data_IF_030925015483
#
_entry.id   IF_030925015483
#
_cell.length_a   1.000
_cell.length_b   1.000
_cell.length_c   1.000
_cell.angle_alpha   90.00
_cell.angle_beta   90.00
_cell.angle_gamma   90.00
#
_symmetry.space_group_name_H-M   'P 1'
#
loop_
_entity.id
_entity.type
_entity.pdbx_description
1 polymer ?
#
# COMPACT_ATOMS: atom_id res chain seq x y z
N UNK A 1 -6.44 -10.48 5.08
CA UNK A 1 -6.31 -9.56 4.92
C UNK A 1 -6.92 -8.85 6.32
N UNK A 2 -7.68 -9.16 7.01
CA UNK A 2 -8.41 -8.90 8.56
C UNK A 2 -7.33 -8.14 9.15
N UNK A 3 -6.28 -9.00 9.53
CA UNK A 3 -5.44 -8.64 10.85
C UNK A 3 -4.85 -7.37 10.32
N UNK A 4 -4.36 -7.01 9.03
CA UNK A 4 -3.48 -5.61 8.51
C UNK A 4 -4.47 -4.53 8.38
N UNK A 5 -5.53 -4.39 8.87
CA UNK A 5 -6.06 -3.13 9.09
C UNK A 5 -6.80 -3.06 10.54
N UNK A 6 -6.42 -4.17 11.29
CA UNK A 6 -7.17 -3.74 12.92
C UNK A 6 -6.42 -2.83 13.99
N UNK A 7 -4.79 -2.41 13.43
CA UNK A 7 -4.35 -1.29 13.87
C UNK A 7 -5.18 0.09 13.78
N UNK A 8 -5.65 0.23 12.52
CA UNK A 8 -5.81 1.47 12.28
C UNK A 8 -7.42 1.48 13.03
N UNK A 9 -8.52 -0.05 12.88
CA UNK A 9 -9.52 0.22 12.69
C UNK A 9 -9.69 0.55 14.54
N UNK A 10 -8.99 -0.42 15.05
CA UNK A 10 -8.94 0.17 16.62
C UNK A 10 -8.38 1.27 17.13
N UNK A 11 -7.68 2.17 16.51
CA UNK A 11 -7.40 3.73 16.54
C UNK A 11 -8.37 4.81 15.92
N UNK A 12 -8.90 3.93 14.82
CA UNK A 12 -10.46 4.50 14.97
C UNK A 12 -11.56 4.76 15.50
N UNK A 13 -11.74 3.27 16.06
CA UNK A 13 -13.37 3.42 17.03
C UNK A 13 -12.50 3.82 18.68
N UNK A 14 -11.31 4.11 19.29
CA UNK A 14 -10.69 4.68 20.30
C UNK A 14 -10.94 6.07 19.92
N UNK A 15 -10.47 7.12 18.77
CA UNK A 15 -11.12 8.49 18.60
C UNK A 15 -12.27 8.48 18.66
N UNK A 16 -13.41 7.46 17.85
CA UNK A 16 -14.69 7.32 17.92
C UNK A 16 -15.20 7.93 19.12
N UNK A 17 -14.81 6.87 20.04
CA UNK A 17 -15.38 6.71 21.10
C UNK A 17 -15.48 8.04 21.87
N UNK A 18 -13.78 8.46 22.25
CA UNK A 18 -13.40 9.83 22.96
C UNK A 18 -14.15 10.92 22.10
N UNK A 19 -14.18 11.02 20.65
CA UNK A 19 -14.83 11.98 19.92
C UNK A 19 -16.67 12.52 20.54
N UNK A 20 -16.81 10.86 20.48
CA UNK A 20 -18.68 11.05 21.39
C UNK A 20 -18.72 11.24 22.60
N UNK A 21 -17.80 11.06 23.27
CA UNK A 21 -17.55 11.48 24.66
C UNK A 21 -17.65 13.03 24.75
N UNK A 22 -16.86 13.46 23.90
CA UNK A 22 -16.52 15.26 24.17
C UNK A 22 -17.72 15.54 23.71
N UNK A 23 -18.06 15.46 22.58
CA UNK A 23 -19.88 15.87 22.14
C UNK A 23 -20.69 15.52 23.13
N UNK A 24 -20.91 14.43 23.56
CA UNK A 24 -21.94 14.58 24.88
C UNK A 24 -21.41 15.19 25.80
N UNK A 25 -20.21 15.32 26.81
CA UNK A 25 -20.19 16.26 27.43
C UNK A 25 -20.46 17.70 27.23
N UNK A 26 -20.30 18.25 25.73
CA UNK A 26 -20.54 19.79 25.43
C UNK A 26 -21.80 20.15 25.40
N UNK A 27 -23.10 18.37 24.77
CA UNK A 27 -23.71 18.63 24.88
C UNK A 27 -24.90 18.85 25.80
N UNK A 28 -24.14 18.52 27.05
CA UNK A 28 -25.06 18.06 28.36
C UNK A 28 -24.44 19.23 29.25
N UNK A 29 -23.42 20.19 28.73
CA UNK A 29 -22.90 21.20 29.72
C UNK A 29 -23.83 22.51 28.96
N UNK A 30 -24.09 22.58 27.63
CA UNK A 30 -25.27 23.44 27.44
C UNK A 30 -26.60 23.44 27.80
N UNK A 31 -27.17 24.18 28.60
CA UNK A 31 -28.61 23.96 28.99
C UNK A 31 -29.55 24.03 27.97
N UNK A 32 -29.51 24.46 27.15
CA UNK A 32 -30.13 24.93 25.97
C UNK A 32 -30.58 23.40 25.05
N UNK A 33 -29.72 22.10 25.35
CA UNK A 33 -30.05 21.11 24.65
C UNK A 33 -30.66 20.43 25.55
N UNK A 34 -30.57 20.38 26.98
CA UNK A 34 -31.29 19.62 27.96
C UNK A 34 -32.72 19.92 28.19
N UNK A 35 -33.29 21.61 27.42
CA UNK A 35 -34.11 21.86 28.11
C UNK A 35 -35.39 22.12 26.20
N UNK A 36 -35.09 21.37 25.60
CA UNK A 36 -35.33 21.43 24.34
C UNK A 36 -36.76 19.78 24.35
N UNK A 37 -37.36 19.59 25.51
CA UNK A 37 -38.25 18.37 25.43
C UNK A 37 -37.66 17.03 24.86
N UNK A 38 -36.87 17.10 24.30
CA UNK A 38 -36.47 16.04 23.22
C UNK A 38 -36.09 14.51 23.98
N UNK A 39 -35.93 14.61 25.12
CA UNK A 39 -35.67 13.42 26.04
C UNK A 39 -36.33 13.20 27.30
N UNK A 40 -36.81 11.83 27.50
CA UNK A 40 -38.11 11.63 28.40
C UNK A 40 -37.57 11.65 30.08
N UNK A 41 -37.96 12.45 30.81
CA UNK A 41 -38.12 13.00 32.19
C UNK A 41 -37.44 11.90 32.56
N UNK A 42 -37.37 10.58 32.77
CA UNK A 42 -36.74 9.14 33.46
C UNK A 42 -35.68 9.27 32.88
N UNK A 43 -35.49 9.63 31.80
CA UNK A 43 -33.93 9.44 31.05
C UNK A 43 -33.10 10.51 31.65
N UNK A 44 -34.08 11.85 31.45
CA UNK A 44 -33.02 12.65 32.11
C UNK A 44 -32.77 12.73 33.55
N UNK A 45 -33.42 11.99 34.63
CA UNK A 45 -33.44 12.13 36.04
C UNK A 45 -32.16 10.23 35.92
N UNK A 46 -32.08 9.57 34.55
CA UNK A 46 -30.95 8.47 35.02
C UNK A 46 -29.57 9.39 34.52
N UNK A 47 -29.46 10.32 34.06
CA UNK A 47 -28.29 10.77 32.63
C UNK A 47 -27.92 11.57 33.99
N UNK A 48 -28.26 12.39 34.91
CA UNK A 48 -27.73 13.26 35.69
C UNK A 48 -27.33 12.58 37.40
N UNK A 49 -28.18 11.27 37.57
CA UNK A 49 -27.78 10.36 38.46
C UNK A 49 -26.03 10.24 38.35
N UNK A 50 -26.42 9.57 36.54
CA UNK A 50 -25.12 8.97 36.13
C UNK A 50 -24.52 9.69 35.28
N UNK A 51 -23.60 10.70 35.50
CA UNK A 51 -23.12 11.74 34.40
C UNK A 51 -21.76 10.96 33.91
N UNK A 52 -21.20 9.72 34.61
CA UNK A 52 -20.16 9.12 34.01
C UNK A 52 -20.46 8.17 32.73
N UNK A 53 -21.53 7.33 33.08
CA UNK A 53 -22.31 6.64 32.07
C UNK A 53 -22.93 7.04 30.94
N UNK A 54 -23.41 8.37 31.36
CA UNK A 54 -24.31 9.54 30.14
C UNK A 54 -23.24 9.09 29.12
N UNK A 55 -21.90 9.81 29.84
CA UNK A 55 -20.83 10.44 28.47
C UNK A 55 -20.15 9.11 28.14
N UNK A 56 -20.03 7.89 28.71
CA UNK A 56 -19.54 6.70 28.16
C UNK A 56 -20.68 6.34 27.00
N UNK A 57 -22.01 6.44 27.05
CA UNK A 57 -23.06 5.76 26.40
C UNK A 57 -22.94 6.94 24.86
N UNK A 58 -22.33 8.06 24.90
CA UNK A 58 -22.43 8.90 23.83
C UNK A 58 -21.24 8.70 23.41
N UNK A 59 -20.30 7.92 23.52
CA UNK A 59 -18.66 7.45 23.11
C UNK A 59 -19.08 6.38 22.82
N UNK A 60 -19.84 5.16 22.94
CA UNK A 60 -20.30 4.56 22.62
C UNK A 60 -21.10 4.22 20.95
N UNK A 61 -22.11 5.32 21.60
CA UNK A 61 -23.22 5.58 20.17
C UNK A 61 -22.16 5.96 18.76
N UNK A 62 -21.55 7.12 19.09
CA UNK A 62 -20.64 7.44 18.16
C UNK A 62 -19.63 6.16 17.81
N UNK A 63 -19.28 5.68 18.38
CA UNK A 63 -18.28 4.11 18.04
C UNK A 63 -19.23 3.17 17.01
N UNK A 64 -20.39 3.39 17.70
CA UNK A 64 -21.17 1.85 17.44
C UNK A 64 -21.75 2.86 15.27
N UNK A 65 -21.99 3.40 15.02
CA UNK A 65 -22.40 4.32 13.82
C UNK A 65 -20.85 4.08 13.18
N UNK A 66 -19.66 4.27 13.83
CA UNK A 66 -18.63 4.45 12.96
C UNK A 66 -18.15 2.29 12.82
N UNK A 67 -18.42 1.85 13.85
CA UNK A 67 -18.39 0.41 13.45
C UNK A 67 -19.40 -0.08 12.39
N UNK A 68 -20.63 0.13 12.03
CA UNK A 68 -21.08 0.09 11.34
C UNK A 68 -20.88 0.18 10.05
N UNK A 69 -19.68 1.53 9.52
CA UNK A 69 -19.17 1.81 8.27
C UNK A 69 -17.61 0.69 8.34
N UNK A 70 -17.30 0.46 9.46
CA UNK A 70 -15.72 -0.34 8.99
C UNK A 70 -16.45 -1.74 8.97
N UNK A 71 -17.61 -1.94 9.27
CA UNK A 71 -18.06 -3.71 9.13
C UNK A 71 -18.40 -3.55 7.72
N UNK A 72 -19.51 -2.68 7.54
CA UNK A 72 -19.29 -2.95 6.00
C UNK A 72 -18.41 -2.91 4.85
N UNK A 73 -17.33 -2.25 5.48
CA UNK A 73 -15.71 -2.25 4.73
C UNK A 73 -15.25 -3.26 4.59
N UNK A 74 -15.34 -4.14 6.18
CA UNK A 74 -14.90 -5.29 6.05
C UNK A 74 -15.50 -6.48 5.20
N UNK A 75 -16.84 -6.64 4.58
CA UNK A 75 -17.35 -7.14 4.41
C UNK A 75 -17.39 -7.01 2.88
N UNK A 76 -17.02 -5.69 1.54
CA UNK A 76 -16.57 -6.30 0.37
C UNK A 76 -15.49 -7.43 -0.17
N UNK A 77 -14.46 -8.00 0.64
CA UNK A 77 -14.04 -8.71 0.07
C UNK A 77 -14.67 -10.09 0.02
N UNK A 78 -15.97 -10.22 0.82
CA UNK A 78 -16.37 -11.40 0.84
C UNK A 78 -17.69 -11.45 0.08
N UNK A 79 -18.05 -10.50 -0.60
CA UNK A 79 -19.85 -10.19 -1.31
C UNK A 79 -19.50 -8.65 -1.16
N UNK A 80 -19.69 -8.20 -2.71
CA UNK A 80 -19.52 -6.75 -3.10
C UNK A 80 -21.32 -6.39 -2.95
N UNK A 81 -22.18 -6.80 -2.56
CA UNK A 81 -23.49 -6.54 -2.05
C UNK A 81 -23.77 -6.50 -1.11
N UNK A 82 -22.90 -7.17 0.02
CA UNK A 82 -23.11 -6.56 1.78
C UNK A 82 -23.37 -5.28 2.34
N UNK A 83 -22.31 -4.54 1.38
CA UNK A 83 -22.25 -3.42 1.97
C UNK A 83 -23.91 -2.73 2.05
N UNK A 84 -24.47 -2.40 0.42
CA UNK A 84 -25.39 -2.14 0.18
C UNK A 84 -26.78 -2.94 0.98
N UNK A 85 -26.71 -4.10 1.26
CA UNK A 85 -27.69 -4.23 2.11
C UNK A 85 -27.80 -4.16 3.62
N UNK A 86 -26.16 -3.63 4.24
CA UNK A 86 -25.87 -2.85 5.74
C UNK A 86 -26.67 -0.99 5.42
N UNK A 87 -26.46 -1.00 4.74
CA UNK A 87 -26.60 0.75 4.49
C UNK A 87 -28.38 0.27 4.31
N UNK A 88 -28.73 -0.26 3.49
CA UNK A 88 -30.21 -0.47 3.15
C UNK A 88 -31.29 -0.65 4.51
N UNK A 89 -30.57 -1.50 5.28
CA UNK A 89 -31.06 -1.82 6.61
C UNK A 89 -30.77 -0.86 7.72
N UNK A 90 -29.61 0.28 7.30
CA UNK A 90 -29.58 1.06 8.17
C UNK A 90 -30.64 2.03 7.98
N UNK A 91 -31.16 2.45 6.79
CA UNK A 91 -32.65 3.30 6.47
C UNK A 91 -33.37 2.66 6.54
N UNK A 92 -33.73 1.15 6.71
CA UNK A 92 -34.81 0.98 6.82
C UNK A 92 -35.83 0.70 8.26
N UNK A 93 -34.09 0.20 8.87
CA UNK A 93 -34.40 -0.10 10.60
C UNK A 93 -33.12 0.85 11.58
N UNK A 94 -33.09 1.87 10.86
CA UNK A 94 -31.89 3.10 11.90
C UNK A 94 -31.56 2.31 13.42
N UNK A 95 -32.56 2.32 14.27
CA UNK A 95 -32.60 2.29 15.65
C UNK A 95 -32.25 0.84 15.85
N UNK A 96 -32.63 -0.50 14.93
CA UNK A 96 -31.91 -1.49 15.80
C UNK A 96 -30.65 -1.90 15.23
N UNK A 97 -29.84 -1.06 13.90
CA UNK A 97 -28.90 -1.39 13.44
C UNK A 97 -27.61 -0.59 14.77
N UNK A 98 -28.14 0.16 14.67
CA UNK A 98 -27.50 1.63 15.68
C UNK A 98 -27.36 0.76 17.28
N UNK A 99 -28.12 0.28 17.45
CA UNK A 99 -28.31 -0.74 19.11
C UNK A 99 -27.11 -2.09 18.57
N UNK A 100 -27.28 -2.73 17.49
CA UNK A 100 -26.60 -3.76 17.18
C UNK A 100 -25.11 -3.91 16.99
N UNK A 101 -24.66 -2.03 16.06
CA UNK A 101 -23.11 -1.73 16.06
C UNK A 101 -22.71 -1.45 17.03
N UNK A 102 -23.40 -0.36 18.21
CA UNK A 102 -23.02 -0.36 19.28
C UNK A 102 -22.65 -1.27 20.04
N UNK A 103 -23.60 -2.48 20.60
CA UNK A 103 -23.18 -3.51 21.03
C UNK A 103 -21.62 -4.29 20.40
N UNK A 104 -21.90 -4.82 19.41
CA UNK A 104 -20.84 -4.80 18.76
C UNK A 104 -19.33 -4.28 18.55
N UNK A 105 -19.04 -3.08 19.22
CA UNK A 105 -18.02 -2.30 19.45
C UNK A 105 -17.04 -2.97 20.01
N UNK A 106 -17.64 -3.21 21.21
CA UNK A 106 -17.04 -4.20 22.56
C UNK A 106 -16.00 -5.30 21.78
N UNK A 107 -16.55 -6.42 21.20
CA UNK A 107 -16.27 -7.52 20.62
C UNK A 107 -15.35 -6.83 19.31
N UNK A 108 -15.53 -6.20 18.72
CA UNK A 108 -14.82 -5.55 17.57
C UNK A 108 -13.56 -4.94 18.02
N UNK A 109 -13.13 -4.23 19.22
CA UNK A 109 -12.36 -3.78 19.91
C UNK A 109 -10.89 -4.89 20.22
N UNK A 110 -11.62 -5.93 20.66
CA UNK A 110 -10.95 -7.08 21.25
C UNK A 110 -10.59 -8.03 19.92
N UNK A 111 -11.08 -7.99 19.36
CA UNK A 111 -10.82 -8.92 17.50
C UNK A 111 -9.84 -7.94 16.90
N UNK A 112 -9.89 -6.71 17.04
CA UNK A 112 -8.71 -5.77 16.92
C UNK A 112 -7.86 -5.74 17.19
N UNK A 113 -7.62 -5.58 18.33
CA UNK A 113 -6.76 -5.69 19.58
C UNK A 113 -5.95 -6.79 19.51
N UNK A 114 -6.54 -7.90 19.22
CA UNK A 114 -6.20 -9.16 19.66
C UNK A 114 -5.13 -9.30 17.84
N UNK A 115 -5.96 -9.03 16.81
CA UNK A 115 -5.09 -9.11 15.31
C UNK A 115 -3.75 -8.05 15.22
N UNK A 116 -4.14 -6.85 16.40
CA UNK A 116 -2.91 -6.17 16.30
C UNK A 116 -1.75 -7.00 16.38
N UNK A 117 -2.08 -7.39 17.54
CA UNK A 117 -0.79 -7.84 18.86
C UNK A 117 -0.16 -9.09 18.31
N UNK A 118 -1.16 -10.13 17.93
CA UNK A 118 -0.82 -11.43 16.66
C UNK A 118 0.28 -11.14 15.54
N UNK A 119 -0.09 -9.89 14.55
CA UNK A 119 1.01 -9.31 13.31
C UNK A 119 2.01 -8.79 13.85
N UNK A 120 2.01 -7.98 15.32
CA UNK A 120 3.21 -7.02 15.47
C UNK A 120 4.05 -8.77 15.93
N UNK A 121 3.55 -9.50 16.81
CA UNK A 121 4.19 -10.70 17.36
C UNK A 121 5.16 -11.65 16.32
N UNK A 122 4.05 -11.61 15.33
CA UNK A 122 5.05 -12.42 14.49
C UNK A 122 5.83 -12.02 13.23
N UNK A 123 5.83 -10.48 13.12
CA UNK A 123 6.35 -9.95 12.06
C UNK A 123 7.74 -9.92 13.38
N UNK A 124 7.58 -9.33 14.24
CA UNK A 124 8.73 -9.46 15.42
C UNK A 124 9.92 -10.63 15.52
N UNK A 125 8.69 -11.90 15.52
CA UNK A 125 9.56 -13.21 15.30
C UNK A 125 10.28 -13.16 14.11
N UNK A 126 9.96 -12.66 13.36
CA UNK A 126 10.76 -13.27 11.67
C UNK A 126 11.78 -12.13 11.32
N UNK A 127 11.88 -11.05 12.29
CA UNK A 127 12.88 -9.65 11.98
C UNK A 127 14.27 -10.26 12.92
N UNK A 128 13.27 -10.57 14.58
CA UNK A 128 14.23 -11.51 14.94
C UNK A 128 15.03 -12.51 14.62
N UNK A 129 14.43 -13.29 14.27
CA UNK A 129 15.14 -14.71 13.08
C UNK A 129 16.06 -14.49 12.31
N UNK A 130 15.34 -12.69 11.77
CA UNK A 130 17.12 -12.27 10.63
C UNK A 130 17.74 -11.64 11.29
N UNK A 131 17.55 -11.43 12.86
CA UNK A 131 18.52 -10.36 13.58
C UNK A 131 18.58 -8.66 13.09
N UNK A 132 17.31 -8.30 12.77
CA UNK A 132 16.88 -7.29 12.37
C UNK A 132 16.04 -6.02 13.52
N UNK A 133 16.66 -5.53 14.19
CA UNK A 133 15.95 -4.77 15.02
C UNK A 133 14.89 -3.30 14.86
N UNK A 134 15.50 -2.73 13.38
CA UNK A 134 14.77 -1.30 13.42
C UNK A 134 14.97 -1.33 11.69
N UNK A 135 14.16 -0.48 10.73
CA UNK A 135 14.80 0.41 9.83
C UNK A 135 16.12 1.20 9.56
N UNK A 136 16.57 1.31 10.52
CA UNK A 136 17.69 2.17 10.77
C UNK A 136 19.20 0.93 10.38
N UNK A 137 18.81 0.02 10.87
CA UNK A 137 19.80 -1.52 10.35
C UNK A 137 19.50 -2.01 9.51
N UNK A 138 18.24 -2.25 8.91
CA UNK A 138 18.30 -2.38 7.39
C UNK A 138 19.05 -1.12 6.78
N UNK A 139 19.19 0.21 6.45
CA UNK A 139 19.89 1.30 5.85
C UNK A 139 21.30 0.74 5.75
N UNK A 140 21.49 0.81 7.36
CA UNK A 140 23.16 0.16 7.70
C UNK A 140 23.68 -0.93 6.83
N UNK A 141 22.54 -2.24 6.70
CA UNK A 141 23.31 -2.81 5.77
C UNK A 141 23.14 -2.93 4.37
N UNK A 142 22.36 -1.89 4.76
CA UNK A 142 22.19 -1.25 2.69
C UNK A 142 23.62 -0.65 2.20
N UNK A 143 24.04 -0.18 3.42
CA UNK A 143 25.42 0.93 3.11
C UNK A 143 26.71 0.43 3.41
N UNK A 144 26.50 -1.20 3.40
CA UNK A 144 27.55 -2.01 3.22
C UNK A 144 27.85 -2.70 1.98
N UNK A 145 26.63 -3.03 1.16
CA UNK A 145 26.62 -3.28 0.06
C UNK A 145 26.58 -2.39 -1.39
N UNK A 146 26.08 -1.12 -0.67
CA UNK A 146 25.98 -0.15 -1.75
C UNK A 146 25.59 0.86 -1.10
N UNK A 147 26.12 2.02 -1.91
CA UNK A 147 26.49 3.80 -1.60
C UNK A 147 25.18 4.27 -1.76
N UNK A 148 25.11 5.26 -0.73
CA UNK A 148 23.77 6.36 -0.64
C UNK A 148 24.27 7.36 -1.28
N UNK A 149 23.80 7.97 -2.65
CA UNK A 149 24.01 8.88 -3.43
C UNK A 149 23.67 10.52 -2.60
N UNK A 150 24.25 11.29 -2.35
CA UNK A 150 23.61 12.47 -1.44
C UNK A 150 23.44 13.63 -2.07
N UNK A 151 23.52 13.79 -3.88
CA UNK A 151 22.94 14.16 -4.71
C UNK A 151 21.35 14.44 -4.79
N UNK A 152 20.98 13.43 -4.42
CA UNK A 152 19.39 13.27 -4.17
C UNK A 152 18.90 13.55 -3.19
N UNK A 153 19.62 13.79 -2.10
CA UNK A 153 19.00 14.18 -1.42
C UNK A 153 18.57 15.84 -0.85
N UNK A 154 18.76 16.82 -1.66
CA UNK A 154 17.67 18.18 -2.18
C UNK A 154 16.28 17.63 -2.91
N UNK A 155 16.42 16.67 -3.99
CA UNK A 155 15.43 16.10 -4.31
C UNK A 155 14.33 16.16 -3.06
N UNK A 156 14.73 14.86 -2.25
CA UNK A 156 14.01 14.34 -0.92
C UNK A 156 13.33 14.97 -0.39
N UNK A 157 14.31 16.01 0.08
CA UNK A 157 13.08 17.16 1.24
C UNK A 157 12.62 18.15 0.33
N UNK A 158 12.86 18.45 -0.93
CA UNK A 158 11.63 19.40 -1.84
C UNK A 158 10.61 18.33 -1.98
N UNK A 159 10.36 17.02 -2.14
CA UNK A 159 9.65 16.45 -2.30
C UNK A 159 8.62 16.17 -0.55
N UNK A 160 9.05 16.25 0.28
CA UNK A 160 8.66 16.18 1.55
C UNK A 160 8.03 17.33 1.91
N UNK A 161 8.78 18.35 1.82
CA UNK A 161 8.34 19.85 2.30
C UNK A 161 7.04 19.57 1.59
N UNK A 162 6.83 19.96 0.18
CA UNK A 162 5.74 19.66 -0.56
C UNK A 162 4.17 19.23 0.21
N UNK A 163 4.85 17.44 0.03
CA UNK A 163 4.15 16.85 1.00
C UNK A 163 3.35 16.96 2.79
N UNK A 164 4.38 17.73 3.67
CA UNK A 164 3.97 18.50 4.63
C UNK A 164 2.76 19.63 4.46
N UNK A 165 3.20 20.49 3.82
CA UNK A 165 2.38 21.83 2.80
C UNK A 165 0.83 21.12 2.74
N UNK A 166 0.59 20.33 1.60
CA UNK A 166 -0.51 19.70 1.13
C UNK A 166 -0.78 19.21 2.85
N UNK A 167 -0.20 18.06 3.29
CA UNK A 167 -1.37 17.53 4.54
C UNK A 167 -1.66 18.73 5.89
N UNK A 168 -0.35 19.73 5.41
CA UNK A 168 -1.38 20.95 6.58
C UNK A 168 -2.65 21.47 5.69
N UNK A 169 -2.57 21.96 4.20
CA UNK A 169 -3.59 22.60 3.66
C UNK A 169 -5.22 21.38 4.18
N UNK A 170 -4.82 19.90 3.48
CA UNK A 170 -5.57 18.99 4.00
C UNK A 170 -6.30 19.28 5.64
N UNK A 171 -5.44 19.15 6.30
CA UNK A 171 -5.94 19.32 7.92
C UNK A 171 -6.55 20.84 8.13
N UNK A 172 -6.22 22.02 7.51
CA UNK A 172 -7.32 23.13 7.36
C UNK A 172 -8.21 22.95 6.92
N UNK A 173 -8.44 22.05 6.10
CA UNK A 173 -9.47 21.86 4.76
C UNK A 173 -10.76 21.17 5.72
N UNK A 174 -9.98 20.33 6.43
CA UNK A 174 -11.32 19.44 7.68
C UNK A 174 -12.34 20.47 8.13
N UNK A 175 -11.13 21.36 9.53
CA UNK A 175 -11.47 21.94 10.22
C UNK A 175 -12.35 23.25 9.37
N UNK A 176 -12.18 23.72 8.44
CA UNK A 176 -13.30 24.82 7.77
C UNK A 176 -14.29 23.94 7.42
N UNK A 177 -14.49 22.68 6.94
CA UNK A 177 -16.19 21.85 7.04
C UNK A 177 -16.28 22.42 7.89
N UNK A 178 -16.05 21.64 9.42
CA UNK A 178 -16.95 21.83 10.44
C UNK A 178 -17.20 23.10 11.03
N UNK A 179 -16.51 24.20 10.41
CA UNK A 179 -16.42 25.40 11.00
C UNK A 179 -17.95 25.91 10.01
N UNK A 180 -18.18 25.51 8.39
CA UNK A 180 -18.90 25.78 7.67
C UNK A 180 -20.44 25.24 8.25
N UNK A 181 -20.31 23.34 8.94
CA UNK A 181 -21.69 22.94 9.12
C UNK A 181 -22.22 23.40 10.38
N UNK A 182 -21.48 24.44 11.51
CA UNK A 182 -21.69 24.91 12.81
C UNK A 182 -22.30 26.39 12.22
N UNK A 183 -21.73 27.17 11.39
CA UNK A 183 -22.75 28.60 11.27
C UNK A 183 -23.30 28.86 9.35
N UNK A 184 -23.15 27.84 8.63
CA UNK A 184 -24.83 27.70 7.96
C UNK A 184 -25.73 27.14 8.35
N UNK A 185 -26.76 27.90 8.63
CA UNK A 185 -28.22 26.94 8.36
C UNK A 185 -28.97 27.00 7.50
N UNK A 186 -28.13 27.23 6.42
CA UNK A 186 -29.58 27.56 5.17
C UNK A 186 -29.13 25.53 4.22
N UNK A 187 -29.30 24.99 4.15
CA UNK A 187 -29.13 23.13 3.67
C UNK A 187 -28.39 23.16 2.37
N UNK A 188 -29.33 24.52 1.25
CA UNK A 188 -28.64 24.44 0.38
C UNK A 188 -27.25 24.55 -0.48
N UNK A 189 -26.83 25.83 0.44
CA UNK A 189 -25.88 26.58 0.48
C UNK A 189 -24.37 25.20 0.91
N UNK A 190 -24.94 24.91 2.13
CA UNK A 190 -24.28 23.72 3.08
C UNK A 190 -24.58 22.73 1.51
N UNK A 191 -25.27 21.92 1.65
CA UNK A 191 -24.92 20.73 0.11
C UNK A 191 -23.89 21.15 -0.88
N UNK A 192 -23.91 22.65 -1.38
CA UNK A 192 -22.83 23.18 -2.70
C UNK A 192 -21.89 23.40 -2.12
N UNK A 193 -21.52 23.41 -1.30
CA UNK A 193 -20.29 24.00 -0.53
C UNK A 193 -19.77 22.80 0.03
N UNK A 194 -20.35 21.63 0.15
CA UNK A 194 -19.77 19.92 0.82
C UNK A 194 -19.49 19.16 -0.49
N UNK A 195 -19.83 20.18 -1.45
CA UNK A 195 -19.94 19.29 -3.24
C UNK A 195 -18.28 20.16 -3.48
N UNK A 196 -18.25 21.19 -3.71
CA UNK A 196 -17.28 22.10 -3.95
C UNK A 196 -16.02 21.24 -3.26
N UNK A 197 -16.34 20.86 -1.12
CA UNK A 197 -15.33 20.90 -0.96
C UNK A 197 -14.82 19.55 -1.09
N UNK A 198 -16.00 18.39 -1.87
CA UNK A 198 -15.48 16.59 -2.01
C UNK A 198 -14.63 17.30 -3.89
N UNK A 199 -14.79 18.42 -4.32
CA UNK A 199 -14.28 18.24 -6.18
C UNK A 199 -12.20 18.42 -5.37
N UNK A 200 -12.04 19.32 -4.58
CA UNK A 200 -10.94 20.18 -4.45
C UNK A 200 -10.13 19.03 -3.67
N UNK A 201 -10.98 18.34 -2.51
CA UNK A 201 -9.90 17.05 -1.75
C UNK A 201 -10.00 16.48 -2.85
N UNK A 202 -10.63 15.69 -3.82
CA UNK A 202 -10.10 14.53 -4.76
C UNK A 202 -9.04 15.22 -5.61
N UNK A 203 -8.76 16.70 -6.27
CA UNK A 203 -7.98 17.18 -6.76
C UNK A 203 -6.72 16.60 -5.83
N UNK A 204 -6.86 17.13 -4.23
CA UNK A 204 -5.52 17.54 -3.62
C UNK A 204 -4.66 16.51 -3.04
N UNK A 205 -5.89 15.59 -2.91
CA UNK A 205 -5.34 13.93 -3.00
C UNK A 205 -4.49 13.63 -4.23
N UNK A 206 -4.98 13.70 -5.42
CA UNK A 206 -4.10 13.44 -6.96
C UNK A 206 -2.95 14.28 -6.48
N UNK A 207 -2.95 15.53 -6.22
CA UNK A 207 -1.41 16.19 -6.72
C UNK A 207 -0.34 16.01 -5.58
N UNK A 208 -1.25 15.24 -4.19
CA UNK A 208 -0.17 14.96 -3.19
C UNK A 208 0.17 13.13 -3.51
N UNK A 209 -0.40 12.53 -4.18
CA UNK A 209 0.18 11.34 -5.30
C UNK A 209 1.78 11.83 -6.04
N UNK A 210 1.26 13.01 -7.04
CA UNK A 210 1.74 13.58 -7.78
C UNK A 210 3.48 14.07 -7.41
N UNK A 211 3.43 14.42 -5.91
CA UNK A 211 4.50 14.90 -5.39
C UNK A 211 5.74 13.56 -5.54
N UNK A 212 5.12 12.18 -4.95
CA UNK A 212 6.29 11.36 -4.80
C UNK A 212 6.67 10.78 -7.05
N UNK A 213 6.07 11.57 -7.90
CA UNK A 213 6.73 11.11 -9.14
C UNK A 213 7.72 11.29 -9.22
N UNK A 214 8.70 12.56 -9.25
CA UNK A 214 9.82 12.77 -9.61
C UNK A 214 10.89 11.92 -8.69
N UNK A 215 10.73 11.20 -7.75
CA UNK A 215 10.90 9.86 -7.04
C UNK A 215 11.17 8.61 -7.75
N UNK A 216 10.42 8.28 -8.11
CA UNK A 216 9.45 7.17 -8.74
C UNK A 216 10.16 7.02 -10.56
N UNK A 217 10.30 8.20 -10.81
CA UNK A 217 11.07 8.56 -12.09
C UNK A 217 11.90 8.06 -12.48
N UNK A 218 13.33 8.16 -10.96
CA UNK A 218 14.61 7.70 -11.05
C UNK A 218 14.86 6.10 -11.19
N UNK A 219 13.50 5.19 -10.59
CA UNK A 219 13.28 3.76 -10.91
C UNK A 219 12.94 4.06 -12.47
N UNK A 220 11.97 4.25 -12.87
CA UNK A 220 10.83 3.56 -14.28
C UNK A 220 11.45 4.51 -15.51
N UNK A 221 11.69 5.91 -15.10
CA UNK A 221 12.37 6.26 -16.50
C UNK A 221 13.92 6.65 -16.81
N UNK A 222 14.40 6.78 -15.67
CA UNK A 222 16.01 6.94 -15.74
C UNK A 222 16.74 5.37 -15.25
N UNK A 223 16.08 4.91 -15.02
CA UNK A 223 16.41 2.45 -14.92
C UNK A 223 17.55 3.44 -13.78
N UNK A 224 17.39 3.57 -12.70
CA UNK A 224 18.37 3.98 -11.53
C UNK A 224 17.94 3.83 -10.29
N UNK A 225 18.10 2.25 -9.85
CA UNK A 225 17.29 1.57 -8.87
C UNK A 225 18.20 2.54 -7.49
N UNK A 226 19.62 2.80 -7.54
CA UNK A 226 20.47 3.59 -6.61
C UNK A 226 19.95 4.58 -6.19
N UNK A 227 20.03 5.07 -7.08
CA UNK A 227 19.31 6.72 -6.90
C UNK A 227 17.83 6.88 -6.72
N UNK A 228 17.12 5.80 -6.81
CA UNK A 228 15.87 5.50 -6.38
C UNK A 228 15.66 5.10 -4.67
N UNK A 229 17.09 4.32 -4.64
CA UNK A 229 16.40 3.87 -3.03
C UNK A 229 17.29 5.08 -1.83
N UNK A 230 18.48 5.93 -2.49
CA UNK A 230 18.72 6.55 -1.93
C UNK A 230 17.84 7.79 -1.74
N UNK A 231 17.06 8.39 -2.74
CA UNK A 231 16.05 9.29 -2.33
C UNK A 231 14.83 8.88 -1.41
N UNK A 232 14.80 8.30 -1.56
CA UNK A 232 13.04 7.58 -0.54
C UNK A 232 14.00 7.37 0.81
N UNK A 233 14.91 6.81 0.88
CA UNK A 233 15.40 7.09 2.17
C UNK A 233 16.05 8.45 2.95
N UNK A 234 16.54 8.90 2.06
CA UNK A 234 16.60 10.55 2.62
C UNK A 234 15.59 11.20 2.90
N UNK A 235 14.23 10.62 1.85
CA UNK A 235 12.84 11.40 2.26
C UNK A 235 12.20 10.99 3.39
N UNK A 236 12.67 9.67 3.77
CA UNK A 236 11.92 8.38 4.87
C UNK A 236 12.71 9.18 6.07
N UNK A 237 13.73 10.21 6.10
CA UNK A 237 14.70 10.40 7.53
C UNK A 237 14.40 11.73 7.76
N UNK A 238 13.47 11.97 9.41
CA UNK A 238 13.05 12.77 9.86
C UNK A 238 13.93 13.03 11.44
N UNK A 239 14.83 14.21 11.58
CA UNK A 239 15.34 14.42 12.84
C UNK A 239 15.85 13.40 13.20
N UNK A 240 16.90 13.24 12.45
CA UNK A 240 18.13 12.08 12.30
C UNK A 240 17.27 10.85 13.02
N UNK A 241 15.91 10.43 12.41
CA UNK A 241 15.12 8.98 12.79
C UNK A 241 14.89 8.56 11.17
N UNK A 242 15.38 7.57 10.94
CA UNK A 242 14.80 6.80 9.93
C UNK A 242 13.91 6.04 10.13
N UNK A 243 12.21 6.42 9.01
CA UNK A 243 11.27 5.63 9.01
C UNK A 243 11.12 5.20 7.56
N UNK A 244 11.27 4.29 7.32
CA UNK A 244 11.10 3.53 5.56
C UNK A 244 9.59 3.74 5.63
N UNK A 245 9.51 4.46 4.16
CA UNK A 245 8.01 4.55 3.50
C UNK A 245 8.57 3.50 2.10
N UNK A 246 7.67 3.21 1.22
CA UNK A 246 7.37 3.38 0.00
C UNK A 246 8.15 2.00 0.05
N UNK A 247 7.98 0.84 0.58
CA UNK A 247 8.85 -0.03 1.20
C UNK A 247 8.59 -1.46 -0.06
N UNK A 248 7.31 -1.29 -1.17
CA UNK A 248 7.75 -2.30 -2.46
C UNK A 248 8.61 -1.27 -3.40
N UNK A 249 8.47 0.05 -3.38
CA UNK A 249 9.46 0.46 -4.37
C UNK A 249 11.00 0.25 -4.12
N UNK A 250 10.97 0.33 -2.76
CA UNK A 250 12.85 0.09 -2.02
C UNK A 250 13.05 -1.93 -2.61
N UNK A 251 12.13 -2.31 -2.58
CA UNK A 251 12.09 -3.76 -2.33
C UNK A 251 12.70 -4.14 -4.49
N UNK A 252 11.44 -3.02 -5.25
CA UNK A 252 12.14 -3.22 -6.67
C UNK A 252 13.47 -3.11 -6.53
N UNK A 253 13.67 -1.51 -5.99
CA UNK A 253 15.24 -1.07 -6.41
C UNK A 253 16.24 -2.21 -6.02
N UNK A 254 15.48 -2.73 -4.64
CA UNK A 254 17.23 -4.17 -4.36
C UNK A 254 17.26 -5.01 -5.45
N UNK A 255 15.78 -5.33 -5.89
CA UNK A 255 15.84 -6.53 -6.66
C UNK A 255 16.63 -6.28 -7.97
N UNK A 256 16.30 -5.20 -8.90
CA UNK A 256 17.38 -4.59 -9.77
C UNK A 256 18.58 -3.91 -9.14
N UNK A 257 19.12 -4.06 -7.83
CA UNK A 257 20.49 -4.32 -7.70
C UNK A 257 21.15 -5.53 -7.38
N UNK A 258 20.21 -6.68 -7.65
CA UNK A 258 21.03 -7.68 -7.16
C UNK A 258 20.71 -8.37 -5.63
N UNK A 259 20.23 -7.52 -4.77
CA UNK A 259 19.93 -7.84 -3.67
C UNK A 259 18.88 -8.66 -2.95
N UNK A 260 18.55 -9.79 -3.52
CA UNK A 260 16.95 -9.86 -2.94
C UNK A 260 16.87 -10.31 -1.56
N UNK A 261 17.96 -10.68 -1.06
CA UNK A 261 18.26 -10.81 0.57
C UNK A 261 17.42 -9.74 1.09
N UNK A 262 18.14 -8.38 0.84
CA UNK A 262 18.03 -7.10 1.84
C UNK A 262 16.26 -7.10 1.37
N UNK A 263 15.89 -7.34 0.17
CA UNK A 263 14.63 -7.16 -0.61
C UNK A 263 13.55 -8.05 -0.09
N UNK A 264 13.97 -9.05 0.79
CA UNK A 264 12.82 -9.83 1.34
C UNK A 264 12.76 -9.11 3.06
N UNK A 265 14.03 -8.82 3.66
CA UNK A 265 13.90 -8.37 4.69
C UNK A 265 12.86 -6.95 4.51
N UNK A 266 13.16 -6.13 3.58
CA UNK A 266 11.97 -4.76 3.64
C UNK A 266 10.37 -5.43 3.23
N UNK A 267 10.15 -6.30 2.80
CA UNK A 267 9.00 -7.07 2.43
C UNK A 267 8.15 -7.22 3.54
N UNK A 268 8.66 -8.12 4.23
CA UNK A 268 8.13 -8.95 5.80
C UNK A 268 7.78 -7.39 6.13
N UNK A 269 8.17 -6.29 5.87
CA UNK A 269 7.78 -4.86 7.14
C UNK A 269 6.91 -4.82 6.41
N UNK A 270 6.03 -4.92 5.03
CA UNK A 270 5.39 -4.66 3.88
C UNK A 270 3.77 -4.70 4.67
N UNK A 271 3.10 -3.24 4.48
CA UNK A 271 1.65 -3.28 4.90
C UNK A 271 0.49 -3.79 4.36
N UNK A 272 0.17 -4.71 4.39
CA UNK A 272 -0.82 -5.54 3.04
C UNK A 272 -1.91 -4.87 3.26
N UNK A 273 -2.50 -3.97 3.56
CA UNK A 273 -3.79 -3.14 4.04
C UNK A 273 -4.72 -3.68 2.99
N UNK A 274 -4.75 -3.65 2.13
CA UNK A 274 -5.85 -4.02 1.04
C UNK A 274 -5.36 -5.25 0.00
N UNK A 275 -6.43 -5.83 -1.19
CA UNK A 275 -6.52 -6.85 -2.20
C UNK A 275 -5.01 -6.07 -3.21
N UNK A 276 -4.33 -5.05 -3.36
CA UNK A 276 -3.75 -4.65 -4.43
C UNK A 276 -2.54 -4.44 -3.76
N UNK A 277 -2.41 -3.95 -2.38
CA UNK A 277 -1.21 -3.84 -1.54
C UNK A 277 -0.89 -6.02 -1.42
N UNK A 278 -1.81 -6.00 -1.12
CA UNK A 278 -1.53 -7.65 -0.68
C UNK A 278 -1.10 -8.39 -2.46
N UNK A 279 -1.57 -8.31 -3.50
CA UNK A 279 -1.42 -8.83 -4.41
C UNK A 279 0.54 -8.38 -5.12
N UNK A 280 0.77 -6.56 -5.04
CA UNK A 280 1.69 -6.41 -4.78
C UNK A 280 3.08 -6.83 -4.17
N UNK A 281 2.74 -7.47 -2.91
CA UNK A 281 3.67 -8.03 -2.08
C UNK A 281 3.77 -9.68 -2.65
N UNK A 282 2.75 -10.42 -3.08
CA UNK A 282 3.28 -11.75 -3.42
C UNK A 282 3.84 -11.59 -4.83
N UNK A 283 3.79 -10.69 -5.80
CA UNK A 283 4.32 -10.32 -7.09
C UNK A 283 5.86 -10.22 -6.43
N UNK A 284 6.08 -8.83 -5.60
CA UNK A 284 7.64 -9.13 -5.45
C UNK A 284 8.44 -10.24 -4.79
N UNK A 285 7.31 -10.53 -3.53
CA UNK A 285 7.84 -12.01 -3.25
C UNK A 285 8.74 -13.44 -4.12
N UNK A 286 7.64 -13.48 -5.07
CA UNK A 286 7.48 -14.43 -6.22
C UNK A 286 9.05 -14.35 -7.41
N UNK A 287 9.13 -12.68 -7.02
CA UNK A 287 10.26 -12.57 -7.72
C UNK A 287 11.52 -12.43 -7.07
N UNK A 288 11.48 -12.32 -5.85
CA UNK A 288 12.70 -12.72 -4.42
C UNK A 288 13.07 -13.77 -5.16
N UNK A 289 11.81 -14.60 -4.75
CA UNK A 289 11.74 -16.47 -4.40
C UNK A 289 12.85 -16.88 -5.47
N UNK A 290 12.14 -16.73 -7.40
CA UNK A 290 12.82 -16.46 -7.93
C UNK A 290 14.84 -16.40 -7.73
N UNK A 291 15.03 -15.37 -7.87
CA UNK A 291 16.16 -15.09 -7.68
C UNK A 291 16.78 -15.68 -6.74
N UNK A 292 16.20 -16.28 -5.41
CA UNK A 292 16.96 -17.33 -4.14
C UNK A 292 16.72 -18.59 -4.76
N UNK A 293 16.58 -18.67 -6.14
CA UNK A 293 16.14 -20.53 -6.68
C UNK A 293 15.20 -21.10 -5.66
N UNK A 294 14.51 -20.46 -4.83
CA UNK A 294 12.80 -21.20 -3.78
C UNK A 294 11.95 -21.87 -4.56
N UNK A 295 12.07 -22.92 -5.46
CA UNK A 295 10.86 -23.25 -6.43
C UNK A 295 9.56 -23.53 -5.37
N UNK A 296 9.82 -24.26 -4.21
CA UNK A 296 9.11 -24.04 -3.04
C UNK A 296 8.25 -23.02 -2.77
N UNK A 297 8.83 -21.65 -2.46
CA UNK A 297 8.72 -20.33 -1.83
C UNK A 297 7.97 -20.16 -3.09
N UNK A 298 8.26 -19.78 -4.28
CA UNK A 298 7.83 -19.13 -5.30
C UNK A 298 6.20 -19.99 -5.87
N UNK A 299 6.47 -21.08 -6.15
CA UNK A 299 4.58 -21.71 -6.00
C UNK A 299 3.53 -21.40 -5.12
N UNK A 300 4.39 -21.23 -3.91
CA UNK A 300 2.98 -20.85 -2.67
C UNK A 300 2.61 -19.55 -2.69
N UNK A 301 3.63 -18.35 -3.36
CA UNK A 301 3.42 -16.88 -3.60
C UNK A 301 2.49 -17.25 -5.02
N UNK A 302 2.49 -18.14 -6.38
CA UNK A 302 1.55 -18.10 -7.10
C UNK A 302 0.21 -18.45 -5.97
N UNK A 303 0.13 -19.49 -4.98
CA UNK A 303 -1.59 -20.21 -4.53
C UNK A 303 -1.73 -18.98 -3.83
N UNK A 304 -1.22 -18.00 -3.03
CA UNK A 304 -1.24 -16.84 -1.87
C UNK A 304 -1.88 -15.78 -2.77
N UNK A 305 -1.00 -15.44 -3.87
CA UNK A 305 -1.67 -14.41 -5.24
C UNK A 305 -3.03 -14.75 -5.54
N UNK A 306 -3.21 -16.49 -6.13
CA UNK A 306 -4.34 -16.53 -6.53
C UNK A 306 -5.65 -16.55 -5.86
N UNK A 307 -5.58 -16.76 -4.67
CA UNK A 307 -6.50 -16.50 -3.15
C UNK A 307 -6.85 -15.09 -3.10
N UNK A 308 -6.06 -13.98 -3.98
CA UNK A 308 -6.87 -12.84 -3.81
C UNK A 308 -7.53 -12.14 -4.41
N UNK A 309 -8.92 -11.83 -4.19
CA UNK A 309 -9.85 -11.19 -5.01
C UNK A 309 -9.83 -9.58 -5.33
N UNK A 310 -9.64 -8.98 -6.12
CA UNK A 310 -9.39 -7.85 -6.57
C UNK A 310 -10.91 -7.71 -6.68
N UNK A 311 -11.64 -6.18 -5.87
CA UNK A 311 -13.11 -5.69 -6.69
C UNK A 311 -13.16 -4.60 -6.91
N UNK A 312 -12.00 -4.38 -8.48
CA UNK A 312 -12.50 -3.34 -9.73
C UNK A 312 -12.99 -4.43 -10.65
N UNK A 313 -14.21 -4.88 -10.67
CA UNK A 313 -14.76 -5.66 -12.04
C UNK A 313 -13.63 -5.80 -12.65
N UNK A 314 -13.99 -5.67 -14.56
CA UNK A 314 -13.21 -6.51 -15.14
C UNK A 314 -11.83 -6.31 -15.18
N UNK A 315 -11.22 -5.05 -14.57
CA UNK A 315 -9.74 -3.94 -14.45
C UNK A 315 -9.47 -5.01 -13.30
N UNK A 316 -9.72 -4.81 -12.28
CA UNK A 316 -9.15 -5.93 -11.05
C UNK A 316 -8.90 -7.33 -11.52
N UNK A 317 -9.80 -7.90 -12.36
CA UNK A 317 -8.95 -9.43 -12.65
C UNK A 317 -8.49 -9.26 -13.92
N UNK A 318 -8.25 -8.46 -14.82
CA UNK A 318 -7.14 -8.20 -15.43
C UNK A 318 -5.56 -7.64 -14.42
N UNK A 319 -5.82 -7.14 -13.84
CA UNK A 319 -4.54 -6.59 -12.96
C UNK A 319 -4.11 -7.75 -12.36
N UNK A 320 -4.67 -8.59 -11.61
CA UNK A 320 -4.69 -9.80 -11.01
C UNK A 320 -4.35 -11.11 -11.83
N UNK A 321 -4.57 -11.43 -12.93
CA UNK A 321 -4.70 -11.88 -14.17
C UNK A 321 -3.00 -11.78 -14.72
N UNK A 322 -2.64 -10.46 -14.75
CA UNK A 322 -1.21 -9.96 -15.00
C UNK A 322 -0.36 -10.63 -14.16
N UNK A 323 -0.35 -10.20 -12.53
CA UNK A 323 0.56 -10.43 -11.37
C UNK A 323 0.83 -12.02 -11.56
N UNK A 324 -0.48 -12.69 -11.84
CA UNK A 324 0.26 -13.89 -11.25
C UNK A 324 0.78 -14.52 -12.98
N UNK A 325 -0.23 -14.19 -14.04
CA UNK A 325 1.06 -14.72 -14.96
C UNK A 325 2.59 -14.40 -14.84
N UNK A 326 2.74 -13.17 -14.47
CA UNK A 326 4.41 -12.60 -13.95
C UNK A 326 4.87 -13.75 -13.33
N UNK A 327 4.42 -14.03 -11.96
CA UNK A 327 5.00 -15.07 -11.04
C UNK A 327 4.96 -16.41 -11.84
N UNK A 328 3.88 -17.04 -12.62
CA UNK A 328 4.42 -18.18 -13.22
C UNK A 328 4.72 -18.08 -14.38
N UNK A 329 5.12 -17.41 -15.14
CA UNK A 329 6.05 -16.84 -16.29
C UNK A 329 7.78 -17.40 -15.22
N UNK A 330 7.77 -16.99 -14.05
CA UNK A 330 8.84 -17.20 -13.34
C UNK A 330 9.12 -18.53 -12.87
N UNK A 331 8.23 -19.23 -12.88
CA UNK A 331 7.83 -20.96 -12.63
C UNK A 331 8.63 -21.48 -13.54
N UNK A 332 7.98 -21.03 -14.33
CA UNK A 332 8.47 -21.42 -16.54
C UNK A 332 9.42 -21.43 -16.59
N UNK A 333 10.50 -20.15 -16.10
CA UNK A 333 11.68 -20.02 -16.57
C UNK A 333 12.62 -20.93 -15.60
N UNK A 334 12.44 -21.28 -14.37
CA UNK A 334 12.81 -22.63 -13.54
C UNK A 334 12.47 -23.77 -14.05
N UNK A 335 11.75 -23.85 -14.40
CA UNK A 335 11.55 -25.24 -14.98
C UNK A 335 12.02 -25.30 -17.04
N UNK A 336 12.46 -24.79 -17.38
CA UNK A 336 12.69 -24.59 -18.76
C UNK A 336 12.05 -24.12 -19.55
N UNK A 337 10.79 -24.29 -19.26
CA UNK A 337 9.57 -23.93 -20.81
C UNK A 337 9.78 -22.52 -21.11
N UNK A 338 10.89 -22.45 -21.93
CA UNK A 338 11.20 -21.50 -22.62
C UNK A 338 10.58 -20.43 -23.91
N UNK A 339 9.64 -21.84 -24.42
CA UNK A 339 9.12 -20.90 -25.41
C UNK A 339 7.96 -20.21 -24.94
N UNK A 340 7.13 -20.50 -24.08
CA UNK A 340 6.37 -19.96 -22.92
C UNK A 340 6.40 -18.51 -22.88
N UNK A 341 8.02 -18.67 -21.63
CA UNK A 341 8.35 -17.24 -21.26
C UNK A 341 8.33 -16.20 -22.28
N UNK A 342 9.54 -16.48 -23.96
CA UNK A 342 9.72 -16.01 -24.55
C UNK A 342 8.03 -15.19 -25.05
N UNK A 343 7.07 -15.83 -24.90
CA UNK A 343 6.09 -15.57 -26.09
C UNK A 343 5.64 -14.77 -24.42
N UNK A 344 5.26 -14.08 -23.61
CA UNK A 344 4.89 -14.32 -22.37
C UNK A 344 5.70 -12.74 -22.12
N UNK A 345 7.34 -12.75 -22.68
CA UNK A 345 7.88 -11.17 -22.73
C UNK A 345 7.67 -10.13 -24.14
N UNK A 346 7.64 -11.45 -24.65
CA UNK A 346 7.37 -10.24 -26.02
C UNK A 346 6.18 -9.58 -25.81
N UNK A 347 5.05 -10.18 -25.53
CA UNK A 347 3.37 -9.76 -25.19
C UNK A 347 3.88 -8.31 -24.21
N UNK A 348 4.68 -8.61 -23.07
CA UNK A 348 4.92 -7.74 -21.92
C UNK A 348 5.74 -6.38 -22.59
N UNK A 349 6.74 -6.87 -23.65
CA UNK A 349 7.98 -5.42 -24.15
C UNK A 349 6.73 -4.37 -25.13
N UNK A 350 5.88 -5.21 -25.80
CA UNK A 350 4.82 -4.33 -26.60
C UNK A 350 3.57 -3.58 -26.42
N UNK A 351 3.83 -4.05 -24.59
CA UNK A 351 2.89 -2.96 -24.08
C UNK A 351 3.09 -2.20 -22.54
N UNK A 352 4.74 -2.21 -22.92
CA UNK A 352 5.28 -1.70 -21.47
C UNK A 352 6.06 -0.13 -22.06
N UNK A 353 5.00 0.65 -21.29
CA UNK A 353 5.48 2.41 -21.43
C UNK A 353 7.04 2.54 -20.94
N UNK A 354 7.49 1.95 -19.83
CA UNK A 354 8.35 2.72 -19.34
C UNK A 354 9.24 1.94 -19.16
N UNK A 355 10.63 2.80 -19.84
CA UNK A 355 12.05 2.26 -20.03
C UNK A 355 12.75 0.55 -19.38
N UNK A 356 12.24 0.93 -17.99
CA UNK A 356 12.47 0.19 -16.75
C UNK A 356 11.81 -1.35 -17.11
N UNK A 357 10.36 -1.17 -17.40
CA UNK A 357 10.13 -2.26 -18.21
C UNK A 357 10.06 -3.45 -19.88
N UNK A 358 11.04 -2.43 -20.45
CA UNK A 358 11.35 -2.70 -20.89
C UNK A 358 12.84 -3.50 -21.17
N UNK A 359 13.71 -2.75 -20.32
CA UNK A 359 15.13 -3.73 -19.92
C UNK A 359 14.58 -4.72 -19.41
N UNK A 360 13.57 -4.90 -18.17
CA UNK A 360 13.55 -6.21 -17.55
C UNK A 360 13.23 -7.39 -18.80
N UNK A 361 12.00 -6.84 -20.10
CA UNK A 361 12.01 -7.73 -20.34
C UNK A 361 13.06 -8.05 -21.22
N UNK A 362 13.77 -7.49 -21.88
CA UNK A 362 14.67 -7.60 -22.71
C UNK A 362 15.66 -8.36 -22.41
N UNK A 363 16.10 -7.98 -21.16
CA UNK A 363 16.58 -8.94 -20.42
C UNK A 363 16.46 -10.20 -20.50
N UNK A 364 15.50 -10.98 -20.29
CA UNK A 364 14.95 -12.34 -20.47
C UNK A 364 14.77 -12.44 -21.39
N UNK A 365 14.34 -11.62 -22.66
CA UNK A 365 14.12 -12.51 -24.30
C UNK A 365 15.73 -12.88 -24.42
N UNK A 366 16.79 -12.07 -24.05
CA UNK A 366 17.93 -12.21 -24.65
C UNK A 366 18.91 -13.30 -23.95
N UNK A 367 18.13 -13.58 -22.42
CA UNK A 367 18.74 -14.95 -21.98
C UNK A 367 18.23 -16.24 -22.64
N UNK A 368 17.02 -16.14 -22.58
CA UNK A 368 16.79 -17.31 -23.58
C UNK A 368 16.97 -17.68 -24.80
N UNK A 369 16.66 -16.92 -25.45
CA UNK A 369 17.60 -16.75 -26.93
C UNK A 369 18.83 -17.33 -26.87
N UNK A 370 19.85 -16.39 -25.52
CA UNK A 370 21.23 -16.97 -25.80
C UNK A 370 21.19 -18.43 -25.86
N UNK A 371 20.21 -19.02 -24.36
CA UNK A 371 19.76 -20.72 -24.15
C UNK A 371 19.38 -21.75 -25.18
N UNK A 372 18.98 -20.74 -26.14
CA UNK A 372 18.20 -21.70 -27.34
C UNK A 372 19.13 -21.59 -28.33
N UNK A 373 20.23 -20.87 -28.07
CA UNK A 373 21.90 -20.53 -29.28
C UNK A 373 21.34 -19.35 -30.15
N UNK A 374 20.22 -18.92 -29.74
CA UNK A 374 19.70 -18.24 -31.00
C UNK A 374 20.67 -16.43 -31.23
N UNK A 375 21.99 -16.39 -31.28
CA UNK A 375 23.03 -15.54 -30.61
C UNK A 375 22.70 -14.40 -31.48
N UNK A 376 22.14 -14.54 -32.51
CA UNK A 376 21.53 -12.76 -33.39
C UNK A 376 20.63 -12.59 -32.42
N UNK A 377 19.17 -12.65 -32.30
CA UNK A 377 18.70 -12.06 -31.67
C UNK A 377 18.98 -12.13 -29.96
N UNK A 378 19.77 -12.57 -29.20
CA UNK A 378 20.39 -12.68 -27.73
C UNK A 378 21.29 -10.97 -28.10
N UNK A 379 22.12 -10.99 -28.63
CA UNK A 379 22.54 -9.75 -29.22
C UNK A 379 21.95 -8.54 -28.84
N UNK A 380 20.88 -8.25 -30.36
CA UNK A 380 20.48 -7.06 -30.15
C UNK A 380 19.17 -6.94 -29.35
N UNK A 381 18.48 -8.16 -28.08
CA UNK A 381 18.62 -7.73 -26.68
C UNK A 381 19.21 -7.23 -25.54
N UNK A 382 20.24 -7.76 -25.66
CA UNK A 382 21.75 -7.75 -24.61
C UNK A 382 22.13 -6.17 -25.18
N UNK A 383 22.38 -6.01 -26.46
CA UNK A 383 22.63 -4.94 -26.56
C UNK A 383 21.36 -3.77 -26.13
N UNK A 384 20.09 -3.55 -26.54
CA UNK A 384 18.98 -3.09 -26.04
C UNK A 384 18.78 -2.62 -24.49
N UNK A 385 19.44 -3.82 -23.80
CA UNK A 385 19.48 -3.70 -22.33
C UNK A 385 20.90 -3.04 -21.98
N UNK A 386 21.75 -2.75 -22.36
CA UNK A 386 23.12 -1.99 -22.07
C UNK A 386 22.39 -0.68 -22.37
N UNK A 387 21.73 -0.15 -23.24
CA UNK A 387 21.61 1.23 -24.02
C UNK A 387 20.10 1.80 -23.06
N UNK A 388 19.30 1.13 -22.56
CA UNK A 388 18.40 1.71 -21.66
C UNK A 388 18.53 1.48 -20.29
N UNK A 389 19.44 0.46 -19.72
CA UNK A 389 19.29 -0.15 -18.60
C UNK A 389 19.86 0.56 -17.42
N UNK A 390 21.09 1.51 -17.72
CA UNK A 390 21.75 2.33 -17.07
C UNK A 390 22.23 1.69 -15.73
N UNK A 391 22.10 1.96 -14.41
CA UNK A 391 22.58 1.38 -13.22
C UNK A 391 21.86 0.00 -13.10
N UNK A 392 20.86 -0.75 -13.36
CA UNK A 392 20.35 -1.78 -13.33
C UNK A 392 21.77 -3.25 -12.98
N UNK A 393 21.90 -3.96 -12.61
CA UNK A 393 22.34 -5.02 -12.60
C UNK A 393 22.29 -5.66 -13.78
N UNK A 394 21.17 -5.84 -14.57
CA UNK A 394 20.97 -6.63 -15.87
C UNK A 394 22.34 -6.21 -16.53
N UNK A 395 22.72 -4.94 -16.78
CA UNK A 395 23.94 -4.21 -17.44
C UNK A 395 25.03 -4.68 -17.27
N UNK A 396 25.67 -4.71 -16.60
CA UNK A 396 26.76 -5.60 -16.24
C UNK A 396 26.57 -7.17 -16.99
N UNK A 397 25.49 -7.74 -16.03
CA UNK A 397 25.73 -9.07 -16.50
C UNK A 397 24.98 -9.50 -18.10
N UNK A 398 24.54 -8.61 -18.40
CA UNK A 398 24.36 -8.47 -20.29
C UNK A 398 25.56 -7.74 -21.16
N UNK A 399 26.50 -6.82 -20.17
CA UNK A 399 27.80 -6.81 -20.83
C UNK A 399 27.98 -7.89 -20.98
N UNK A 400 28.55 -8.99 -20.17
CA UNK A 400 29.51 -10.11 -19.99
C UNK A 400 28.66 -11.26 -20.58
N UNK A 401 27.37 -11.06 -21.06
CA UNK A 401 27.11 -12.25 -22.38
C UNK A 401 27.15 -11.55 -23.75
N UNK A 402 27.12 -10.54 -23.76
CA UNK A 402 27.56 -9.57 -24.77
C UNK A 402 29.01 -10.06 -25.06
N UNK A 403 30.28 -10.08 -24.71
CA UNK A 403 31.39 -10.74 -24.58
C UNK A 403 31.44 -11.95 -25.20
N UNK A 404 30.94 -12.77 -24.38
CA UNK A 404 31.05 -14.20 -24.79
C UNK A 404 30.55 -14.58 -26.22
N UNK A 405 29.24 -13.95 -26.42
CA UNK A 405 28.81 -13.88 -27.87
C UNK A 405 29.56 -13.29 -28.88
N UNK A 406 30.31 -12.22 -28.75
CA UNK A 406 31.44 -11.92 -29.56
C UNK A 406 32.68 -12.61 -29.51
N UNK A 407 33.15 -13.16 -28.61
CA UNK A 407 34.19 -14.41 -28.18
C UNK A 407 33.86 -15.79 -29.06
N UNK A 408 32.70 -16.06 -29.38
CA UNK A 408 31.99 -17.35 -29.88
C UNK A 408 31.95 -17.64 -31.38
N UNK A 409 33.08 -16.19 -32.07
CA UNK A 409 33.26 -16.46 -33.84
C UNK A 409 31.80 -16.33 -34.47
N UNK A 410 30.71 -15.66 -34.32
CA UNK A 410 29.39 -16.16 -34.97
C UNK A 410 29.90 -15.80 -36.64
N UNK A 411 30.88 -15.11 -36.76
CA UNK A 411 31.47 -14.88 -38.44
C UNK A 411 31.92 -16.33 -39.07
N UNK A 412 31.81 -17.21 -38.95
CA UNK A 412 31.65 -18.60 -39.95
C UNK A 412 30.52 -19.18 -40.43
N UNK A 413 29.77 -18.55 -41.12
CA UNK A 413 29.03 -19.25 -42.35
C UNK A 413 27.89 -18.77 -42.55
#
# INVERSE_FOLDING_TARGET
MWKYKCKTQFLILVAAFCVGVLLMAFTFSNSAITSAGIVPPEVLSFMKSNIVLTYAMGGLVVAGIVNAVLISQMLIPISAWAPYLIFMLLFMMPDTMLMISTFLVIPMMIVTLYGWLSLRSSTLSSLRARKISNDEEIVRIYQIHHQLLPEYKELAIKCRKQIDRISLIYALGIVAIFCIMFFINNIWILVLALLFYMMAFNALLRYRAQCFIPITKLLYENCDPQACFSAIVYYSTKRNKIKLTQKSLLAQCLIYMDDPELAQDILITYPRKDAASTLTYWSLMGYIDYMLKDEAALIRCKEEASKVRMNFGPTGVMIRSEEIASIENKIRLMNGDFNECKKYYLASLKHSPFPFQQVDASYYIALISFVQEDYNIAKMYFEKVVQLGNTMYFVKKAESYLTKINNLNLDVE
#
